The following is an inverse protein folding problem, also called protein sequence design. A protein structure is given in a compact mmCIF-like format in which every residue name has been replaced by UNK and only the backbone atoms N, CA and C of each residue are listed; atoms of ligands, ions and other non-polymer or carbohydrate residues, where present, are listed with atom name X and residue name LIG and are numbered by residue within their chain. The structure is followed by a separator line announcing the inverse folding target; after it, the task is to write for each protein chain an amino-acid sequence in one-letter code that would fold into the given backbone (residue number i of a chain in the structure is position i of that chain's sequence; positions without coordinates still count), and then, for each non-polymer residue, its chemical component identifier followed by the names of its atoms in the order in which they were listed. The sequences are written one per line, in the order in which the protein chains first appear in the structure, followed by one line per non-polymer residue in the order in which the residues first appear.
data_IF_347533554014
#
_entry.id   IF_347533554014
#
_cell.length_a   1.000
_cell.length_b   1.000
_cell.length_c   1.000
_cell.angle_alpha   90.00
_cell.angle_beta   90.00
_cell.angle_gamma   90.00
#
_symmetry.space_group_name_H-M   'P 1'
#
loop_
_entity.id
_entity.type
_entity.pdbx_description
1 polymer ?
#
# COMPACT_ATOMS: atom_id res chain seq x y z
N UNK A 1 3.47 6.26 4.13
CA UNK A 1 1.84 6.42 4.10
C UNK A 1 2.02 6.93 5.66
N UNK A 2 1.17 8.28 5.98
CA UNK A 2 1.18 9.10 6.88
C UNK A 2 1.47 8.29 8.32
N UNK A 3 0.37 6.92 8.55
CA UNK A 3 -0.24 6.40 9.57
C UNK A 3 1.46 5.57 9.74
N UNK A 4 2.30 4.88 8.81
CA UNK A 4 3.55 4.46 9.22
C UNK A 4 3.16 2.95 8.67
N UNK A 5 1.85 2.52 8.13
CA UNK A 5 1.24 1.12 8.00
C UNK A 5 1.65 0.77 6.16
N UNK A 6 2.65 1.66 5.71
CA UNK A 6 2.93 1.00 4.32
C UNK A 6 4.54 1.37 4.47
N UNK A 7 4.81 0.26 4.40
CA UNK A 7 6.73 0.13 4.63
C UNK A 7 7.20 -0.54 2.82
N UNK A 8 8.96 -0.40 2.66
CA UNK A 8 9.11 -0.92 1.68
C UNK A 8 9.82 -2.36 2.54
N UNK A 9 9.42 -3.28 1.90
CA UNK A 9 10.51 -4.54 1.91
C UNK A 9 11.74 -4.42 2.32
N UNK A 10 12.28 -5.48 3.49
CA UNK A 10 13.79 -5.22 3.24
C UNK A 10 14.37 -6.05 2.33
N UNK A 11 14.05 -7.24 1.68
CA UNK A 11 14.32 -8.24 1.00
C UNK A 11 14.08 -7.83 -1.17
N UNK A 12 14.38 -7.93 -1.92
CA UNK A 12 13.88 -7.73 -3.27
C UNK A 12 12.76 -8.99 -3.94
N UNK A 13 12.06 -8.77 -4.43
CA UNK A 13 11.09 -9.79 -5.23
C UNK A 13 11.82 -10.04 -6.00
N UNK A 14 11.24 -10.91 -6.91
CA UNK A 14 11.36 -11.72 -7.99
C UNK A 14 12.12 -10.74 -9.56
N UNK A 15 11.60 -9.54 -9.15
CA UNK A 15 11.73 -8.59 -10.40
C UNK A 15 12.83 -7.11 -9.82
N UNK A 16 13.38 -7.52 -8.47
CA UNK A 16 14.49 -6.68 -8.08
C UNK A 16 14.13 -5.36 -6.97
N UNK A 17 12.66 -5.39 -7.09
CA UNK A 17 12.45 -4.82 -6.44
C UNK A 17 11.92 -4.35 -4.44
N UNK A 18 12.58 -3.90 -3.54
CA UNK A 18 11.66 -3.53 -2.87
C UNK A 18 10.37 -3.26 -2.58
N UNK A 19 9.56 -4.15 -2.36
CA UNK A 19 7.90 -3.78 -2.48
C UNK A 19 7.07 -3.80 -1.64
N UNK A 20 5.97 -2.76 -1.59
CA UNK A 20 5.65 -2.14 -0.75
C UNK A 20 4.91 -3.32 0.18
N UNK A 21 5.07 -3.05 1.57
CA UNK A 21 4.47 -4.33 2.54
C UNK A 21 2.85 -3.64 2.99
N UNK A 22 2.03 -3.70 3.29
CA UNK A 22 0.61 -3.60 4.08
C UNK A 22 0.32 -4.28 5.07
N UNK A 23 0.40 -3.55 6.40
CA UNK A 23 0.66 -3.88 7.90
C UNK A 23 -1.14 -3.02 8.28
N UNK A 24 -1.50 -3.43 9.43
CA UNK A 24 -2.44 -3.47 10.63
C UNK A 24 -3.64 -2.41 9.44
N UNK A 25 -4.28 -3.07 8.60
CA UNK A 25 -5.68 -3.15 7.94
C UNK A 25 -6.59 -1.51 8.62
N UNK A 26 -6.62 -2.11 9.97
CA UNK A 26 -7.86 -1.33 10.70
C UNK A 26 -6.96 0.01 10.75
N UNK A 27 -5.83 0.37 11.13
CA UNK A 27 -5.33 1.77 11.24
C UNK A 27 -5.54 2.62 9.94
N UNK A 28 -5.94 1.89 8.32
CA UNK A 28 -6.23 2.53 7.36
C UNK A 28 -7.15 3.25 7.18
N UNK A 29 -6.98 4.45 6.39
CA UNK A 29 -7.90 5.34 6.52
C UNK A 29 -8.57 5.84 5.51
N UNK A 30 -7.84 5.18 4.47
CA UNK A 30 -8.10 4.85 3.14
C UNK A 30 -7.97 6.21 2.59
N UNK A 31 -6.71 7.29 2.81
CA UNK A 31 -6.48 8.30 2.11
C UNK A 31 -5.55 8.34 0.98
N UNK A 32 -5.66 7.05 0.40
CA UNK A 32 -4.86 6.39 -1.38
C UNK A 32 -3.47 7.69 -1.67
N UNK A 33 -3.28 7.99 -1.01
CA UNK A 33 -1.68 8.44 -1.11
C UNK A 33 -0.69 7.25 -1.09
N UNK A 34 -0.85 5.95 -0.78
CA UNK A 34 -0.36 4.98 -1.55
C UNK A 34 -0.39 4.31 -2.58
N UNK A 35 -1.68 4.14 -3.08
CA UNK A 35 -2.04 4.47 -4.39
C UNK A 35 -1.65 5.52 -5.82
N UNK A 36 -1.52 6.37 -5.23
CA UNK A 36 -0.78 7.45 -6.14
C UNK A 36 0.18 7.65 -6.16
N UNK A 37 1.56 7.15 -4.97
CA UNK A 37 2.71 7.10 -5.19
C UNK A 37 3.04 5.94 -5.72
N UNK A 38 2.16 4.97 -6.28
CA UNK A 38 2.84 3.22 -6.52
C UNK A 38 3.45 3.75 -8.25
N UNK A 39 4.32 3.48 -8.55
CA UNK A 39 4.81 3.56 -9.76
C UNK A 39 4.28 2.60 -10.89
N UNK A 40 4.34 1.05 -9.88
CA UNK A 40 3.49 -0.01 -10.93
C UNK A 40 1.92 -0.12 -10.46
N UNK A 41 1.28 1.02 -10.23
CA UNK A 41 -0.26 1.06 -10.36
C UNK A 41 -0.43 -0.23 -9.12
N UNK A 42 0.61 -0.62 -8.76
CA UNK A 42 -0.02 -1.82 -7.91
C UNK A 42 -0.82 -1.98 -6.70
N UNK A 43 -1.44 -0.97 -6.25
CA UNK A 43 -1.90 -0.82 -4.62
C UNK A 43 -3.48 -0.39 -5.09
N UNK A 44 -4.10 -1.10 -5.05
CA UNK A 44 -5.87 -0.43 -4.68
C UNK A 44 -6.09 -0.09 -3.35
N UNK A 45 -6.79 1.20 -3.64
CA UNK A 45 -7.64 1.93 -2.34
C UNK A 45 -9.33 1.66 -2.50
N UNK A 46 -9.83 1.68 -1.42
CA UNK A 46 -11.20 1.41 -1.53
C UNK A 46 -11.63 2.51 -0.45
N UNK A 47 -13.39 3.30 -0.50
CA UNK A 47 -13.84 3.86 0.44
C UNK A 47 -14.39 2.54 0.97
N UNK A 48 -15.06 3.21 2.09
CA UNK A 48 -15.71 2.38 3.06
C UNK A 48 -17.30 2.76 2.90
N UNK A 49 -17.32 1.69 1.84
CA UNK A 49 -18.47 1.18 1.51
C UNK A 49 -18.39 0.71 -0.40
N UNK A 50 -17.38 0.69 -0.65
CA UNK A 50 -16.93 -0.48 -1.92
C UNK A 50 -17.05 -1.70 -1.26
N UNK A 51 -18.20 -2.58 -2.14
CA UNK A 51 -18.10 -4.14 -1.87
C UNK A 51 -17.61 -4.39 -3.05
N UNK A 52 -16.48 -5.28 -3.16
CA UNK A 52 -15.91 -6.30 -3.61
C UNK A 52 -16.21 -7.61 -3.45
#
# INVERSE_FOLDING_TARGET
CPKNIIHLNSDFNDKGYHSAVFSEKEKCTGCALCGLVCPDIAITVYEKGDEV
#
